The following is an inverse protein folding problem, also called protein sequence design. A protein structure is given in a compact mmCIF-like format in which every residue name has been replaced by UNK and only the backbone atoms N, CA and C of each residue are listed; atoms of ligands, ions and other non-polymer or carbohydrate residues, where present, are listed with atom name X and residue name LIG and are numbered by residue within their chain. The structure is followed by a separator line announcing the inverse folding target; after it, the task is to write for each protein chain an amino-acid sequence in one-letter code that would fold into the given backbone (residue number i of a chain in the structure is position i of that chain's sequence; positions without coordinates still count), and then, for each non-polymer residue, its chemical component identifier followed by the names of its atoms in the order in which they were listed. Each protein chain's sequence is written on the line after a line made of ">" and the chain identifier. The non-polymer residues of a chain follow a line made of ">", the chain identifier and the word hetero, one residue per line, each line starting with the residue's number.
data_IF_676481756441
#
_entry.id   IF_676481756441
#
_cell.length_a   1.000
_cell.length_b   1.000
_cell.length_c   1.000
_cell.angle_alpha   90.00
_cell.angle_beta   90.00
_cell.angle_gamma   90.00
#
_symmetry.space_group_name_H-M   'P 1'
#
loop_
_entity.id
_entity.type
_entity.pdbx_description
1 polymer ?
#
# COMPACT_ATOMS: atom_id res chain seq x y z
N UNK A 1 4.44 24.74 16.80
CA UNK A 1 5.03 23.13 15.27
C UNK A 1 3.57 23.44 14.71
N UNK A 2 3.57 23.47 13.63
CA UNK A 2 2.42 23.91 12.50
C UNK A 2 1.61 22.79 12.39
N UNK A 3 0.23 22.92 12.17
CA UNK A 3 -0.44 21.67 11.67
C UNK A 3 -0.07 20.96 10.74
N UNK A 4 0.66 21.69 9.82
CA UNK A 4 1.48 20.22 8.30
C UNK A 4 2.68 19.81 9.61
N UNK A 5 3.27 20.39 10.17
CA UNK A 5 4.71 19.88 10.38
C UNK A 5 4.12 18.41 11.01
N UNK A 6 2.65 18.49 12.29
CA UNK A 6 2.15 17.29 13.05
C UNK A 6 1.89 16.54 12.05
N UNK A 7 0.74 16.85 11.00
CA UNK A 7 0.45 16.30 9.96
C UNK A 7 1.75 15.06 9.49
N UNK A 8 2.65 15.71 8.91
CA UNK A 8 3.93 14.60 8.53
C UNK A 8 4.50 13.83 8.99
N UNK A 9 4.88 14.79 10.55
CA UNK A 9 5.15 13.82 11.63
C UNK A 9 4.20 12.82 11.70
N UNK A 10 3.39 12.88 11.91
CA UNK A 10 1.94 11.82 12.12
C UNK A 10 1.98 10.35 10.91
N UNK A 11 2.17 11.37 9.49
CA UNK A 11 1.85 10.61 8.50
C UNK A 11 3.20 9.39 8.31
N UNK A 12 4.54 9.74 8.59
CA UNK A 12 6.08 9.61 8.57
C UNK A 12 5.87 8.59 9.95
N UNK A 13 5.49 8.40 10.93
CA UNK A 13 5.21 7.61 12.29
C UNK A 13 4.36 6.39 11.44
N UNK A 14 3.31 6.72 11.38
CA UNK A 14 2.38 5.46 10.82
C UNK A 14 2.63 4.79 9.82
N UNK A 15 3.34 5.79 8.43
CA UNK A 15 3.74 4.59 7.72
C UNK A 15 4.85 3.79 7.98
N UNK A 16 6.23 4.45 8.74
CA UNK A 16 7.11 3.63 9.41
C UNK A 16 6.96 2.25 10.76
N UNK A 17 5.59 2.26 11.64
CA UNK A 17 5.16 1.04 11.71
C UNK A 17 4.57 0.12 10.48
N UNK A 18 3.75 0.79 9.58
CA UNK A 18 3.52 -0.11 8.13
C UNK A 18 4.67 -0.68 7.91
N UNK A 19 5.94 -0.12 7.39
CA UNK A 19 7.11 -1.16 7.05
C UNK A 19 7.57 -1.69 7.76
N UNK A 20 7.37 -1.77 9.25
CA UNK A 20 8.07 -2.73 9.85
C UNK A 20 7.75 -3.87 10.30
N UNK A 21 5.88 -3.81 9.37
CA UNK A 21 5.41 -4.81 9.43
C UNK A 21 5.25 -5.82 8.22
N UNK A 22 5.78 -4.96 6.77
CA UNK A 22 6.41 -5.29 5.55
C UNK A 22 8.17 -5.74 5.86
N UNK A 23 8.08 -7.28 5.21
CA UNK A 23 9.73 -7.62 5.51
C UNK A 23 10.59 -7.04 4.28
N UNK A 24 10.95 -5.68 4.49
CA UNK A 24 11.28 -4.74 3.85
C UNK A 24 12.87 -4.56 4.58
N UNK A 25 14.35 -3.93 3.57
CA UNK A 25 15.38 -3.34 4.54
C UNK A 25 14.65 -1.49 4.93
N UNK A 26 14.04 -1.12 4.48
CA UNK A 26 13.30 0.69 4.80
C UNK A 26 12.73 -0.08 6.45
N UNK A 27 13.17 0.72 7.27
CA UNK A 27 12.66 0.64 9.14
C UNK A 27 11.92 2.04 8.97
N UNK A 28 12.17 3.22 8.44
CA UNK A 28 11.38 4.43 8.40
C UNK A 28 11.77 5.26 7.47
N UNK A 29 10.29 6.03 7.10
CA UNK A 29 10.30 6.77 6.26
C UNK A 29 9.90 8.13 7.08
N UNK A 30 10.68 9.41 6.61
CA UNK A 30 10.38 10.91 6.92
C UNK A 30 9.87 11.36 6.06
N UNK A 31 8.63 12.53 6.41
CA UNK A 31 7.98 13.58 5.63
C UNK A 31 8.74 14.82 6.00
N UNK A 32 9.52 15.24 5.22
CA UNK A 32 9.91 16.77 5.94
C UNK A 32 9.41 17.88 4.39
N UNK A 33 9.61 19.07 5.03
CA UNK A 33 8.83 19.92 4.23
C UNK A 33 10.13 21.01 3.71
N UNK A 34 10.38 21.18 2.13
CA UNK A 34 11.51 21.70 1.57
C UNK A 34 10.74 22.94 1.00
N UNK A 35 10.62 23.88 1.53
CA UNK A 35 10.46 25.24 0.38
C UNK A 35 9.13 25.09 -0.10
N UNK A 36 8.54 24.45 -1.07
CA UNK A 36 7.34 24.30 -2.04
C UNK A 36 6.89 22.83 -1.93
N UNK A 37 7.75 21.76 -1.86
CA UNK A 37 7.91 20.54 -1.63
C UNK A 37 7.59 19.93 -0.40
N UNK A 38 7.34 18.44 -0.82
CA UNK A 38 7.59 17.17 0.54
C UNK A 38 8.06 16.41 -0.08
N UNK A 39 9.40 16.41 0.72
CA UNK A 39 11.00 15.53 -0.08
C UNK A 39 10.41 13.95 1.55
N UNK A 40 10.52 12.63 0.69
CA UNK A 40 10.53 11.49 1.08
C UNK A 40 11.90 11.10 1.50
N UNK A 41 11.93 10.81 2.40
CA UNK A 41 13.52 9.99 3.17
C UNK A 41 12.99 8.41 3.78
N UNK A 42 14.23 7.65 3.59
CA UNK A 42 13.68 6.38 3.46
C UNK A 42 14.71 6.33 4.41
N UNK A 43 15.05 5.22 5.29
CA UNK A 43 16.06 5.06 6.70
C UNK A 43 15.92 3.33 6.30
N UNK A 44 17.19 3.21 6.19
CA UNK A 44 17.86 1.65 6.50
C UNK A 44 18.29 1.71 7.41
N UNK A 45 18.77 0.31 8.15
CA UNK A 45 19.73 0.21 9.13
C UNK A 45 20.82 0.90 9.17
N UNK A 46 21.74 1.35 7.86
CA UNK A 46 23.34 2.39 8.22
C UNK A 46 23.13 3.34 7.42
N UNK A 47 21.86 3.77 6.80
CA UNK A 47 22.20 4.51 5.68
C UNK A 47 20.43 5.07 5.12
N UNK A 48 20.84 6.82 4.57
CA UNK A 48 19.20 7.63 4.26
C UNK A 48 19.78 6.80 2.89
N UNK A 49 18.30 6.68 2.36
CA UNK A 49 18.42 6.15 0.99
C UNK A 49 17.20 7.64 0.60
N UNK A 50 17.75 7.88 -0.83
CA UNK A 50 16.50 8.67 -1.65
C UNK A 50 15.21 7.33 -2.19
N UNK A 51 14.21 8.29 -2.40
CA UNK A 51 13.13 7.48 -2.98
C UNK A 51 13.66 6.92 -4.46
N UNK A 52 14.66 7.26 -5.60
CA UNK A 52 14.89 7.18 -6.31
C UNK A 52 15.88 5.78 -6.34
N UNK A 53 16.48 6.06 -5.61
CA UNK A 53 17.65 4.69 -5.13
C UNK A 53 17.06 3.28 -4.93
N UNK A 54 15.44 3.07 -4.59
CA UNK A 54 14.99 2.02 -3.56
C UNK A 54 14.72 0.68 -5.40
N UNK A 55 14.57 0.11 -4.52
CA UNK A 55 14.20 -1.32 -5.88
C UNK A 55 12.54 -1.08 -6.02
N UNK A 56 11.90 -1.67 -7.34
CA UNK A 56 10.47 -1.44 -7.44
C UNK A 56 9.58 -2.06 -6.64
N UNK A 57 9.99 -3.15 -5.73
CA UNK A 57 8.85 -3.48 -4.47
C UNK A 57 9.25 -2.61 -3.12
N UNK A 58 10.00 -2.07 -2.90
CA UNK A 58 10.46 -1.43 -1.87
C UNK A 58 9.72 0.25 -2.33
N UNK A 59 9.53 0.67 -3.69
CA UNK A 59 8.63 1.82 -3.38
C UNK A 59 7.44 1.43 -3.58
N UNK A 60 6.68 0.41 -3.72
CA UNK A 60 5.08 -0.04 -3.82
C UNK A 60 5.31 -0.93 -2.39
N UNK A 61 5.90 -0.92 -1.35
CA UNK A 61 6.04 -0.85 -0.09
C UNK A 61 5.87 0.33 0.53
N UNK A 62 6.81 1.15 0.19
CA UNK A 62 6.88 2.86 0.80
C UNK A 62 5.21 3.59 0.19
N UNK A 63 5.26 3.48 -1.02
CA UNK A 63 3.68 3.88 -1.57
C UNK A 63 2.86 3.52 -0.67
N UNK A 64 2.39 2.42 -0.54
CA UNK A 64 1.53 1.69 0.33
C UNK A 64 1.40 1.92 1.30
N UNK A 65 2.25 2.14 2.22
CA UNK A 65 2.70 2.15 3.53
C UNK A 65 2.38 3.76 3.87
N UNK A 66 2.58 4.67 3.00
CA UNK A 66 2.37 6.14 3.14
C UNK A 66 1.23 6.22 2.81
N UNK A 67 0.13 5.73 1.99
CA UNK A 67 -1.33 5.67 2.15
C UNK A 67 -2.06 5.08 3.43
N UNK A 68 -1.18 4.40 3.77
CA UNK A 68 -2.33 3.37 5.08
C UNK A 68 -1.63 4.60 6.01
N UNK A 69 -0.59 5.27 6.42
CA UNK A 69 -0.31 6.19 7.14
C UNK A 69 -1.51 7.91 7.12
N UNK A 70 -1.62 7.99 6.03
CA UNK A 70 -2.78 9.22 5.17
C UNK A 70 -3.90 8.57 6.04
N UNK A 71 -4.34 7.70 5.55
CA UNK A 71 -5.76 7.10 6.09
C UNK A 71 -6.15 7.00 7.52
N UNK A 72 -5.21 6.55 8.24
CA UNK A 72 -4.74 6.56 9.82
C UNK A 72 -5.12 8.10 10.28
N UNK A 73 -4.03 9.36 10.07
CA UNK A 73 -4.52 10.25 9.98
C UNK A 73 -5.54 10.79 9.88
N UNK A 74 -6.66 10.74 8.85
CA UNK A 74 -8.16 10.97 8.68
C UNK A 74 -9.16 10.21 9.49
N UNK A 75 -8.20 10.07 10.82
CA UNK A 75 -9.42 9.05 11.70
C UNK A 75 -10.22 7.95 11.79
N UNK A 76 -9.15 7.17 10.31
CA UNK A 76 -9.73 5.69 10.25
C UNK A 76 -8.64 4.57 11.58
N UNK A 77 -8.83 5.41 12.71
CA UNK A 77 -8.13 4.59 13.88
C UNK A 77 -8.44 2.54 13.92
N UNK A 78 -8.88 2.37 13.44
CA UNK A 78 -8.97 0.96 13.33
C UNK A 78 -9.58 0.58 12.07
N UNK A 79 -8.38 1.01 10.72
CA UNK A 79 -8.41 0.95 9.45
C UNK A 79 -8.82 -0.73 9.00
N UNK A 80 -9.68 -1.29 9.02
CA UNK A 80 -10.09 -2.84 8.39
C UNK A 80 -10.25 -2.96 7.17
N UNK A 81 -10.56 -2.45 6.59
CA UNK A 81 -11.19 -2.17 5.07
C UNK A 81 -10.38 -1.36 4.61
N UNK A 82 -9.65 -1.47 2.80
CA UNK A 82 -9.17 -0.77 1.94
C UNK A 82 -9.67 -1.07 0.61
N UNK A 83 -10.06 -0.33 -0.12
CA UNK A 83 -10.54 -0.28 -1.63
C UNK A 83 -9.42 0.16 -2.49
N UNK A 84 -8.54 -0.27 -3.33
CA UNK A 84 -8.06 0.17 -4.58
C UNK A 84 -8.12 -0.26 -5.76
N UNK A 85 -8.21 1.00 -6.17
CA UNK A 85 -8.99 1.16 -7.76
C UNK A 85 -8.30 1.04 -8.59
N UNK A 86 -7.41 -0.03 -9.61
CA UNK A 86 -6.30 -0.09 -10.58
C UNK A 86 -4.68 0.05 -9.87
N UNK A 87 -4.79 -0.41 -8.75
CA UNK A 87 -3.66 -0.50 -8.07
C UNK A 87 -2.46 -0.52 -8.95
N UNK A 88 -2.31 -1.42 -10.06
CA UNK A 88 -1.59 -2.01 -10.66
C UNK A 88 -1.27 -1.38 -12.41
N UNK A 89 -2.10 0.28 -12.18
CA UNK A 89 -1.92 0.87 -13.40
C UNK A 89 -0.29 1.48 -13.23
N UNK A 90 0.15 1.60 -14.13
CA UNK A 90 1.64 2.15 -14.53
C UNK A 90 2.55 1.38 -13.93
N UNK A 91 2.49 0.41 -13.58
CA UNK A 91 3.49 -0.82 -12.79
C UNK A 91 3.97 -1.74 -13.86
N UNK A 92 5.42 -1.49 -14.17
CA UNK A 92 6.02 -2.83 -14.27
C UNK A 92 5.27 -4.72 -13.96
N UNK A 93 5.68 -5.43 -14.70
CA UNK A 93 5.09 -7.08 -13.84
C UNK A 93 5.71 -7.48 -12.72
N UNK A 94 7.37 -6.70 -12.44
CA UNK A 94 7.94 -6.96 -10.87
C UNK A 94 7.28 -6.52 -9.96
N UNK A 95 7.23 -5.40 -10.30
CA UNK A 95 6.27 -4.05 -9.13
C UNK A 95 4.88 -4.49 -8.81
N UNK A 96 4.11 -5.12 -10.12
CA UNK A 96 2.67 -6.14 -9.93
C UNK A 96 2.87 -6.86 -8.61
N UNK A 97 3.71 -7.89 -8.98
CA UNK A 97 4.28 -9.35 -8.05
C UNK A 97 4.59 -8.85 -6.49
N UNK A 98 5.39 -7.46 -6.95
CA UNK A 98 5.58 -7.13 -5.23
C UNK A 98 4.43 -6.41 -4.79
N UNK A 99 3.49 -5.73 -5.47
CA UNK A 99 2.32 -5.09 -4.42
C UNK A 99 0.87 -6.30 -3.91
N UNK A 100 0.91 -7.59 -5.19
CA UNK A 100 0.39 -8.59 -4.47
C UNK A 100 1.09 -9.09 -3.27
N UNK A 101 2.45 -9.32 -2.96
CA UNK A 101 3.15 -9.72 -2.35
C UNK A 101 2.73 -8.76 -0.86
N UNK A 102 3.07 -7.78 -1.02
CA UNK A 102 3.25 -6.69 -0.14
C UNK A 102 1.35 -6.58 0.45
N UNK A 103 0.30 -6.73 -0.67
CA UNK A 103 -1.11 -7.02 0.07
C UNK A 103 -1.68 -8.08 0.94
N UNK A 104 -0.87 -9.29 0.38
CA UNK A 104 -0.68 -10.60 0.96
C UNK A 104 -0.21 -10.47 2.76
N UNK A 105 1.03 -9.95 2.93
CA UNK A 105 1.70 -9.61 3.96
C UNK A 105 0.52 -9.10 4.87
N UNK A 106 0.20 -7.98 4.47
CA UNK A 106 -1.15 -7.00 5.05
C UNK A 106 -1.76 -7.26 6.06
N UNK A 107 -2.74 -8.50 4.76
CA UNK A 107 -3.61 -9.17 5.51
C UNK A 107 -3.31 -10.53 6.05
N UNK A 108 -1.89 -11.44 6.29
CA UNK A 108 -1.89 -12.06 7.13
C UNK A 108 -1.19 -11.31 8.49
N UNK A 109 -0.90 -9.99 8.48
CA UNK A 109 -0.61 -9.71 9.87
C UNK A 109 -1.79 -9.29 10.82
N UNK A 110 -2.47 -10.51 11.55
CA UNK A 110 -3.67 -9.94 12.46
C UNK A 110 -3.09 -10.23 14.09
N UNK A 111 -3.26 -9.06 14.57
CA UNK A 111 -3.48 -9.29 15.65
C UNK A 111 -4.77 -9.68 15.41
N UNK A 112 -5.13 -10.33 16.85
CA UNK A 112 -6.67 -10.97 16.67
C UNK A 112 -7.65 -10.02 16.71
N UNK A 113 -8.03 -8.58 16.69
CA UNK A 113 -8.64 -7.86 17.11
C UNK A 113 -8.79 -6.53 15.63
N UNK A 114 -8.18 -6.91 14.74
CA UNK A 114 -8.32 -5.91 13.26
C UNK A 114 -7.42 -6.44 12.14
N UNK A 115 -8.39 -7.63 11.49
CA UNK A 115 -7.72 -8.15 10.21
C UNK A 115 -8.02 -6.79 9.44
N UNK A 116 -6.78 -6.93 8.60
CA UNK A 116 -7.01 -6.13 6.99
C UNK A 116 -7.96 -6.40 5.97
N UNK A 117 -8.90 -6.08 5.58
CA UNK A 117 -9.22 -6.24 3.97
C UNK A 117 -9.17 -5.84 3.08
N UNK A 118 -8.95 -6.58 1.99
CA UNK A 118 -8.62 -5.41 0.61
C UNK A 118 -9.74 -5.70 -0.11
N UNK A 119 -10.37 -4.72 -0.82
CA UNK A 119 -10.76 -5.14 -2.06
C UNK A 119 -10.41 -4.12 -3.30
N UNK A 120 -9.54 -5.27 -3.98
CA UNK A 120 -8.95 -4.24 -5.57
C UNK A 120 -10.06 -5.02 -6.37
N UNK A 121 -9.95 -3.59 -7.49
CA UNK A 121 -10.69 -3.13 -8.65
C UNK A 121 -9.26 -3.29 -9.65
N UNK A 122 -9.75 -4.18 -10.23
CA UNK A 122 -8.31 -4.35 -11.37
C UNK A 122 -9.01 -5.16 -12.95
N UNK A 123 -8.52 -5.13 -13.65
CA UNK A 123 -8.27 -5.63 -15.25
C UNK A 123 -7.10 -6.43 -15.40
N UNK A 124 -6.18 -6.39 -14.56
CA UNK A 124 -5.32 -7.20 -14.38
C UNK A 124 -5.12 -8.98 -14.08
N UNK A 125 -6.22 -9.55 -14.26
CA UNK A 125 -6.74 -10.90 -14.10
C UNK A 125 -5.47 -12.11 -14.03
N UNK A 126 -4.53 -11.66 -14.63
CA UNK A 126 -3.51 -12.92 -14.38
C UNK A 126 -3.01 -12.74 -12.93
N UNK A 127 -2.54 -11.45 -12.24
CA UNK A 127 -1.72 -11.15 -11.23
C UNK A 127 -2.63 -11.37 -10.07
N UNK A 128 -3.54 -11.72 -10.16
CA UNK A 128 -4.44 -12.35 -8.73
C UNK A 128 -5.28 -14.14 -8.76
N UNK A 129 -5.21 -14.50 -10.00
CA UNK A 129 -5.29 -15.84 -10.28
C UNK A 129 -4.52 -16.53 -9.66
N UNK A 130 -2.87 -16.41 -9.93
CA UNK A 130 -2.00 -17.32 -8.82
C UNK A 130 -1.51 -16.82 -7.74
N UNK A 131 -2.59 -15.78 -7.09
CA UNK A 131 -2.25 -15.30 -5.36
C UNK A 131 -2.77 -15.92 -4.49
N UNK A 132 -2.64 -15.55 -3.56
CA UNK A 132 -3.51 -15.81 -2.28
C UNK A 132 -4.79 -15.40 -2.23
N UNK A 133 -5.74 -14.99 -3.05
CA UNK A 133 -6.53 -13.92 -3.01
C UNK A 133 -7.72 -15.24 -2.63
N UNK A 134 -8.61 -14.52 -1.65
CA UNK A 134 -9.30 -15.71 -0.95
C UNK A 134 -10.88 -15.71 -1.60
N UNK A 135 -11.15 -14.04 -2.52
CA UNK A 135 -12.43 -14.32 -3.22
C UNK A 135 -12.12 -13.74 -4.63
N UNK A 136 -12.36 -14.12 -5.85
CA UNK A 136 -12.37 -12.84 -7.15
C UNK A 136 -13.44 -13.31 -7.85
N UNK A 137 -14.01 -12.26 -8.00
CA UNK A 137 -15.69 -11.83 -8.95
C UNK A 137 -15.04 -11.14 -9.84
N UNK A 138 -15.84 -11.69 -10.99
CA UNK A 138 -15.45 -11.28 -12.76
C UNK A 138 -16.78 -10.94 -12.98
N UNK A 139 -16.56 -9.38 -13.56
CA UNK A 139 -17.24 -8.98 -14.67
C UNK A 139 -17.49 -8.91 -15.92
N UNK A 140 -18.36 -9.13 -16.22
CA UNK A 140 -18.06 -9.13 -17.57
C UNK A 140 -19.78 -8.60 -18.12
N UNK A 141 -19.17 -7.57 -19.51
CA UNK A 141 -20.18 -7.23 -20.27
C UNK A 141 -20.59 -8.04 -21.44
N UNK A 142 -22.01 -7.94 -21.45
CA UNK A 142 -23.02 -9.01 -22.22
C UNK A 142 -24.24 -7.94 -22.75
N UNK A 143 -25.21 -8.74 -24.13
CA UNK A 143 -25.56 -7.64 -25.03
C UNK A 143 -27.02 -7.38 -23.85
N UNK A 144 -27.34 -7.82 -22.77
CA UNK A 144 -28.31 -7.93 -21.95
C UNK A 144 -28.07 -7.16 -20.52
N UNK A 145 -26.85 -6.67 -20.24
CA UNK A 145 -26.02 -5.88 -19.33
C UNK A 145 -24.86 -6.39 -18.57
N UNK A 146 -24.41 -6.24 -17.67
CA UNK A 146 -23.24 -7.03 -16.77
C UNK A 146 -23.45 -8.08 -15.75
N UNK A 147 -22.89 -9.19 -16.29
CA UNK A 147 -22.79 -10.31 -15.44
C UNK A 147 -21.50 -10.55 -14.42
N UNK A 148 -22.20 -10.95 -13.81
CA UNK A 148 -20.70 -11.49 -12.75
C UNK A 148 -20.67 -12.98 -12.31
N UNK A 149 -19.54 -12.91 -12.39
CA UNK A 149 -19.01 -14.99 -12.17
C UNK A 149 -18.36 -14.83 -10.87
N UNK A 150 -18.49 -15.64 -9.85
CA UNK A 150 -17.39 -16.28 -8.99
C UNK A 150 -16.55 -16.83 -9.33
N UNK A 151 -14.97 -16.68 -9.66
CA UNK A 151 -13.83 -17.75 -10.22
C UNK A 151 -13.26 -18.55 -8.91
#
# INVERSE_FOLDING_TARGET
>A
TSLRSWALNTISAKASEYLTLLNTKIQRIALSEKARDISIICNSKNEELDLESLSGGEKVSVALALRLGMASLLGASNLNLMILDEPTTHLDAERKKSLVGVLSQLSNISSSETRMQFLIITHDEEIFEDSTVEQIYKFESTEQGSKVIEL
#
